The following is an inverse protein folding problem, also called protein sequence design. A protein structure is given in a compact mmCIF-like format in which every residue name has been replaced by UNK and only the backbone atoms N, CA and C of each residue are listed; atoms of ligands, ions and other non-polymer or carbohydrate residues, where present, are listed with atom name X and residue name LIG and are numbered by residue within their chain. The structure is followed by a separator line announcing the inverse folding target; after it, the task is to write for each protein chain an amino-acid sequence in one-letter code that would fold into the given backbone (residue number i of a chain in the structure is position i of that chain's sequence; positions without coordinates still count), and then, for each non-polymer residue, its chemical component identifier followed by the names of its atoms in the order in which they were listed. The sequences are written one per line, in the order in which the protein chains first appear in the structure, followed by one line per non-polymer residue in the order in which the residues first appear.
data_IF_907433526633
#
_entry.id   IF_907433526633
#
_cell.length_a   1.000
_cell.length_b   1.000
_cell.length_c   1.000
_cell.angle_alpha   90.00
_cell.angle_beta   90.00
_cell.angle_gamma   90.00
#
_symmetry.space_group_name_H-M   'P 1'
#
loop_
_entity.id
_entity.type
_entity.pdbx_description
1 polymer ?
#
# COMPACT_ATOMS: atom_id res chain seq x y z
N UNK A 1 13.96 39.00 -24.25
CA UNK A 1 13.09 39.10 -23.14
C UNK A 1 12.18 37.70 -23.35
N UNK A 2 12.02 36.46 -22.39
CA UNK A 2 11.76 35.11 -22.64
C UNK A 2 9.77 35.48 -22.49
N UNK A 3 9.30 35.61 -23.64
CA UNK A 3 7.58 35.45 -24.28
C UNK A 3 6.83 35.15 -22.70
N UNK A 4 5.67 35.47 -22.57
CA UNK A 4 5.00 35.17 -21.37
C UNK A 4 4.15 33.98 -21.67
N UNK A 5 4.28 33.66 -23.32
CA UNK A 5 3.91 31.21 -23.12
C UNK A 5 5.22 30.88 -22.93
N UNK A 6 6.54 31.28 -23.03
CA UNK A 6 7.54 30.40 -22.58
C UNK A 6 7.77 29.97 -21.04
N UNK A 7 7.45 31.21 -20.41
CA UNK A 7 7.11 30.94 -19.21
C UNK A 7 6.05 30.20 -18.62
N UNK A 8 4.83 30.06 -19.17
CA UNK A 8 3.79 28.99 -18.78
C UNK A 8 3.87 27.44 -18.74
N UNK A 9 4.97 27.63 -20.48
CA UNK A 9 5.21 26.29 -20.77
C UNK A 9 6.17 25.47 -19.84
N UNK A 10 7.13 26.50 -19.21
CA UNK A 10 8.35 25.66 -18.48
C UNK A 10 7.46 25.70 -17.09
N UNK A 11 6.53 26.50 -16.47
CA UNK A 11 5.95 26.24 -15.36
C UNK A 11 5.07 24.92 -15.49
N UNK A 12 4.03 24.87 -16.46
CA UNK A 12 3.36 23.46 -17.18
C UNK A 12 3.97 22.41 -17.22
N UNK A 13 5.83 21.81 -17.72
CA UNK A 13 6.66 20.88 -17.62
C UNK A 13 7.25 21.05 -16.09
N UNK A 14 7.57 22.15 -15.34
CA UNK A 14 7.91 21.43 -14.02
C UNK A 14 6.51 21.31 -13.01
N UNK A 15 5.47 21.51 -13.49
CA UNK A 15 4.44 21.03 -12.76
C UNK A 15 4.14 19.32 -12.59
N UNK A 16 4.06 19.12 -14.21
CA UNK A 16 3.59 17.60 -14.91
C UNK A 16 4.99 16.59 -14.08
N UNK A 17 5.95 16.86 -14.58
CA UNK A 17 7.22 16.28 -13.80
C UNK A 17 6.94 15.95 -12.33
N UNK A 18 6.32 16.59 -11.62
CA UNK A 18 5.84 16.59 -10.21
C UNK A 18 4.50 15.60 -10.01
N UNK A 19 3.87 15.36 -11.04
CA UNK A 19 2.29 14.47 -10.66
C UNK A 19 2.78 13.24 -11.25
N UNK A 20 4.53 12.75 -11.84
CA UNK A 20 4.69 11.63 -12.44
C UNK A 20 5.83 10.59 -11.39
N UNK A 21 5.56 10.73 -10.08
CA UNK A 21 7.00 10.00 -8.99
C UNK A 21 5.91 8.69 -8.94
N UNK A 22 6.13 8.06 -9.59
CA UNK A 22 6.08 6.32 -9.34
C UNK A 22 7.00 6.21 -7.99
N UNK A 23 5.96 5.40 -7.00
CA UNK A 23 6.54 5.56 -5.43
C UNK A 23 7.83 4.40 -6.11
N UNK A 24 8.61 4.24 -4.91
CA UNK A 24 9.69 3.02 -5.04
C UNK A 24 9.83 3.28 -3.54
N UNK A 25 10.57 2.02 -3.63
CA UNK A 25 10.28 1.29 -1.96
C UNK A 25 11.39 0.14 -1.39
N UNK A 26 11.79 0.28 -0.57
CA UNK A 26 12.91 -0.58 0.20
C UNK A 26 12.74 -1.24 0.83
N UNK A 27 13.11 -2.29 1.32
CA UNK A 27 12.14 -3.37 2.15
C UNK A 27 13.04 -3.15 3.51
N UNK A 28 12.55 -2.93 4.27
CA UNK A 28 13.03 -2.55 5.67
C UNK A 28 12.61 -3.64 7.05
N UNK A 29 12.62 -5.04 6.46
CA UNK A 29 11.83 -6.30 7.26
C UNK A 29 12.62 -6.42 8.28
N UNK A 30 13.88 -5.98 7.99
CA UNK A 30 15.15 -6.44 8.93
C UNK A 30 15.37 -5.49 9.92
N UNK A 31 15.07 -4.18 9.78
CA UNK A 31 15.01 -2.93 10.59
C UNK A 31 14.32 -3.39 12.33
N UNK A 32 15.22 -3.31 13.44
CA UNK A 32 14.61 -3.19 14.84
C UNK A 32 12.91 -2.72 15.24
N UNK A 33 12.74 -1.45 14.53
CA UNK A 33 11.34 -0.96 14.67
C UNK A 33 10.69 -1.93 14.01
N UNK A 34 10.48 -2.58 13.00
CA UNK A 34 9.43 -3.39 12.04
C UNK A 34 9.48 -4.76 11.75
N UNK A 35 10.83 -5.30 12.58
CA UNK A 35 11.41 -6.63 12.91
C UNK A 35 10.76 -7.55 13.43
N UNK A 36 10.08 -6.79 14.73
CA UNK A 36 8.86 -7.21 16.16
C UNK A 36 7.66 -7.55 15.38
N UNK A 37 6.91 -6.31 14.39
CA UNK A 37 6.02 -7.02 13.75
C UNK A 37 5.78 -8.09 12.73
N UNK A 38 7.22 -8.43 12.18
CA UNK A 38 6.76 -9.52 11.45
C UNK A 38 6.46 -10.63 11.32
N UNK A 39 5.48 -11.53 11.57
CA UNK A 39 5.31 -12.86 11.54
C UNK A 39 3.75 -12.80 12.74
N UNK A 40 3.36 -11.73 13.17
CA UNK A 40 2.03 -11.39 13.62
C UNK A 40 1.12 -12.14 13.17
N UNK A 41 0.10 -12.76 13.86
CA UNK A 41 -1.01 -12.99 13.25
C UNK A 41 -2.44 -11.96 13.97
N UNK A 42 -2.53 -11.22 12.25
CA UNK A 42 -3.81 -10.00 12.70
C UNK A 42 -5.35 -10.45 12.82
N UNK A 43 -6.34 -10.38 13.01
CA UNK A 43 -7.23 -9.69 13.14
C UNK A 43 -8.20 -8.47 12.64
N UNK A 44 -8.89 -8.27 11.80
CA UNK A 44 -9.58 -6.76 11.75
C UNK A 44 -10.85 -6.82 12.38
N UNK A 45 -10.46 -5.42 12.87
CA UNK A 45 -11.41 -5.58 14.19
C UNK A 45 -12.75 -4.76 13.88
N UNK A 46 -12.72 -4.09 12.12
CA UNK A 46 -13.41 -3.07 11.93
C UNK A 46 -13.62 -3.24 10.27
N UNK A 47 -14.38 -2.51 9.69
CA UNK A 47 -14.18 -2.69 8.20
C UNK A 47 -13.80 -2.04 7.37
N UNK A 48 -12.68 -2.86 6.80
CA UNK A 48 -11.27 -1.94 5.71
C UNK A 48 -11.90 -2.41 4.70
N UNK A 49 -11.08 -1.58 3.73
CA UNK A 49 -11.05 -1.35 2.27
C UNK A 49 -9.83 -1.63 1.80
N UNK A 50 -9.73 -2.65 1.13
CA UNK A 50 -9.02 -3.11 -0.01
C UNK A 50 -8.88 -2.66 -1.61
N UNK A 51 -7.92 -2.40 -2.15
CA UNK A 51 -7.71 -1.83 -3.21
C UNK A 51 -6.68 -2.36 -4.73
N UNK A 52 -7.53 -2.82 -5.39
CA UNK A 52 -6.63 -3.32 -6.46
C UNK A 52 -5.81 -2.15 -7.34
N UNK A 53 -4.59 -1.97 -7.24
CA UNK A 53 -3.87 -1.04 -7.97
C UNK A 53 -3.46 -1.70 -9.16
N UNK A 54 -3.48 -0.85 -10.25
CA UNK A 54 -2.28 -0.83 -11.71
C UNK A 54 -1.12 0.10 -11.44
N UNK A 55 -0.54 0.04 -11.39
CA UNK A 55 1.20 0.89 -12.16
C UNK A 55 1.03 1.56 -13.11
N UNK A 56 1.27 2.52 -13.82
CA UNK A 56 1.10 3.23 -15.00
C UNK A 56 2.35 2.42 -16.22
N UNK A 57 3.26 2.00 -15.30
CA UNK A 57 4.56 1.43 -16.22
C UNK A 57 3.37 -0.62 -16.31
N UNK A 58 2.33 -0.74 -16.07
CA UNK A 58 2.13 -2.38 -16.20
C UNK A 58 1.36 -2.20 -17.29
N UNK A 59 2.02 -2.93 -18.85
CA UNK A 59 1.51 -3.12 -19.91
C UNK A 59 0.35 -3.68 -20.19
N UNK A 60 -0.63 -3.65 -19.45
CA UNK A 60 -2.28 -4.08 -19.47
C UNK A 60 -3.25 -4.00 -18.62
N UNK A 61 -3.16 -2.79 -17.87
CA UNK A 61 -3.96 -2.51 -16.86
C UNK A 61 -4.07 -3.30 -15.82
N UNK A 62 -3.32 -4.35 -15.31
CA UNK A 62 -3.44 -5.75 -14.59
C UNK A 62 -3.31 -4.94 -13.19
N UNK A 63 -4.12 -5.67 -12.20
CA UNK A 63 -3.73 -5.37 -10.74
C UNK A 63 -2.37 -5.90 -10.62
N UNK A 64 -1.58 -4.96 -9.92
CA UNK A 64 0.02 -5.54 -9.98
C UNK A 64 0.12 -5.20 -8.22
N UNK A 65 -0.63 -4.48 -7.45
CA UNK A 65 -1.02 -5.04 -6.11
C UNK A 65 -2.21 -4.41 -5.52
N UNK A 66 -2.07 -4.78 -4.46
CA UNK A 66 -3.36 -4.69 -3.34
C UNK A 66 -2.87 -3.16 -1.99
N UNK A 67 -3.78 -2.31 -1.76
CA UNK A 67 -3.44 -1.38 -0.78
C UNK A 67 -4.78 -1.34 -0.01
N UNK A 68 -4.07 -1.67 1.48
CA UNK A 68 -5.13 -1.73 2.31
C UNK A 68 -5.79 -0.80 3.11
N UNK A 69 -5.99 0.19 3.12
CA UNK A 69 -6.73 1.42 4.27
C UNK A 69 -7.67 2.05 4.44
N UNK A 70 -8.17 2.68 5.17
CA UNK A 70 -9.76 3.33 4.94
C UNK A 70 -9.54 4.81 5.44
N UNK A 71 -10.09 5.99 4.40
CA UNK A 71 -10.85 6.04 3.68
C UNK A 71 -10.30 5.45 2.05
N UNK A 72 -9.42 4.78 2.18
CA UNK A 72 -9.24 4.25 0.62
C UNK A 72 -9.10 5.37 -0.20
N UNK A 73 -8.91 5.54 -1.74
CA UNK A 73 -8.84 6.14 -2.64
C UNK A 73 -9.99 6.24 -4.03
N UNK A 74 -9.80 6.72 -4.56
CA UNK A 74 -10.63 6.62 -6.20
C UNK A 74 -9.61 7.19 -7.58
N UNK A 75 -9.50 6.75 -8.31
CA UNK A 75 -8.92 7.21 -9.38
C UNK A 75 -8.54 6.09 -10.25
N UNK A 76 -8.19 6.32 -11.92
CA UNK A 76 -8.09 5.72 -13.00
C UNK A 76 -6.80 4.51 -12.49
N UNK A 77 -6.02 4.10 -11.91
CA UNK A 77 -5.23 3.57 -10.97
C UNK A 77 -5.97 2.00 -10.63
N UNK A 78 -7.23 2.65 -10.02
CA UNK A 78 -7.77 0.79 -9.32
C UNK A 78 -8.17 0.48 -10.03
N UNK A 79 -8.22 -0.97 -9.94
CA UNK A 79 -8.94 -2.03 -10.59
C UNK A 79 -10.29 -2.56 -9.79
N UNK A 80 -9.96 -2.66 -8.68
CA UNK A 80 -10.94 -2.87 -8.12
C UNK A 80 -10.84 -2.63 -6.57
N UNK A 81 -12.08 -2.44 -5.63
CA UNK A 81 -12.31 -1.85 -4.84
C UNK A 81 -13.34 -3.69 -3.74
N UNK A 82 -12.88 -3.84 -2.62
CA UNK A 82 -13.12 -4.90 -1.69
C UNK A 82 -12.96 -4.48 -0.39
N UNK A 83 -14.34 -5.06 0.56
CA UNK A 83 -14.35 -4.23 2.04
C UNK A 83 -14.09 -5.56 2.46
N UNK A 84 -13.33 -5.33 3.50
CA UNK A 84 -12.89 -6.85 4.37
C UNK A 84 -13.60 -6.73 5.67
N UNK A 85 -13.94 -7.83 5.80
CA UNK A 85 -14.79 -7.95 7.14
C UNK A 85 -14.45 -7.83 8.59
N UNK A 86 -14.38 -7.61 9.65
CA UNK A 86 -14.43 -7.54 11.04
C UNK A 86 -14.09 -9.43 10.89
N UNK A 87 -13.01 -9.97 11.81
CA UNK A 87 -12.51 -10.98 11.62
C UNK A 87 -12.16 -11.78 10.41
N UNK A 88 -11.57 -10.96 9.51
CA UNK A 88 -10.68 -11.23 8.38
C UNK A 88 -8.65 -11.73 8.83
N UNK A 89 -8.48 -12.47 8.77
CA UNK A 89 -6.95 -12.83 9.33
C UNK A 89 -6.72 -12.21 8.42
N UNK A 90 -5.30 -12.21 8.83
CA UNK A 90 -3.95 -11.50 7.99
C UNK A 90 -2.67 -11.98 8.38
N UNK A 91 -1.76 -12.38 7.93
CA UNK A 91 -0.24 -12.65 8.84
C UNK A 91 0.72 -11.33 8.24
N UNK A 92 1.45 -10.86 8.89
CA UNK A 92 2.23 -9.81 8.55
C UNK A 92 3.32 -10.51 7.66
N UNK A 93 4.53 -10.22 6.60
CA UNK A 93 5.27 -11.26 6.44
C UNK A 93 6.26 -10.18 6.16
N UNK A 94 6.41 -9.23 5.15
CA UNK A 94 7.15 -7.84 5.47
C UNK A 94 7.24 -6.75 5.57
N UNK A 95 8.20 -5.68 5.47
CA UNK A 95 7.88 -4.51 5.39
C UNK A 95 8.49 -3.81 4.45
N UNK A 96 8.24 -2.31 3.95
CA UNK A 96 8.92 -1.90 3.12
C UNK A 96 8.52 -0.43 3.26
N UNK A 97 9.41 0.35 3.12
CA UNK A 97 9.72 1.94 2.88
C UNK A 97 9.62 2.60 2.18
N UNK A 98 8.76 3.69 1.37
CA UNK A 98 8.60 4.40 0.14
C UNK A 98 9.95 5.26 0.51
N UNK A 99 10.79 5.25 -0.54
CA UNK A 99 12.09 6.29 -0.85
C UNK A 99 11.98 7.28 -1.21
N UNK A 100 10.71 7.75 -1.94
CA UNK A 100 10.86 8.75 -2.89
C UNK A 100 9.34 9.79 -2.47
N UNK A 101 8.37 9.07 -1.17
CA UNK A 101 7.17 9.85 -1.26
C UNK A 101 7.81 11.05 0.11
N UNK A 102 7.18 11.90 -0.06
CA UNK A 102 6.98 13.05 0.86
C UNK A 102 6.60 12.38 2.67
N UNK A 103 7.58 12.05 3.37
CA UNK A 103 7.61 11.60 5.02
C UNK A 103 7.87 10.40 4.45
N UNK A 104 8.23 10.00 5.94
CA UNK A 104 8.72 8.05 6.47
C UNK A 104 7.37 7.44 6.01
N UNK A 105 6.64 7.14 5.10
CA UNK A 105 5.35 6.20 4.54
C UNK A 105 6.06 4.67 5.22
N UNK A 106 5.67 3.96 5.74
CA UNK A 106 5.81 2.62 5.90
C UNK A 106 4.32 1.78 5.16
N UNK A 107 4.58 0.59 4.75
CA UNK A 107 3.74 -0.31 3.98
C UNK A 107 4.07 -1.87 4.61
N UNK A 108 3.04 -2.65 5.89
CA UNK A 108 3.71 -4.40 5.66
C UNK A 108 3.24 -4.94 5.06
N UNK A 109 3.64 -5.79 4.33
CA UNK A 109 3.16 -6.72 3.44
C UNK A 109 2.61 -7.59 4.61
N UNK A 110 0.95 -7.97 4.10
CA UNK A 110 0.31 -9.30 4.66
C UNK A 110 -0.33 -10.20 3.90
N UNK A 111 -0.22 -11.50 4.20
CA UNK A 111 -1.00 -12.71 3.75
C UNK A 111 -2.49 -12.52 4.18
N UNK A 112 -3.52 -12.61 3.49
CA UNK A 112 -4.73 -13.07 3.64
C UNK A 112 -5.16 -14.34 3.68
N UNK A 113 -5.84 -14.85 4.87
CA UNK A 113 -6.21 -16.18 5.02
C UNK A 113 -7.73 -16.39 5.41
N UNK A 114 -9.03 -17.16 4.35
CA UNK A 114 -8.46 -17.49 3.16
C UNK A 114 -8.23 -16.06 2.03
N UNK A 115 -7.52 -16.69 1.30
CA UNK A 115 -6.69 -15.33 0.03
C UNK A 115 -7.96 -15.19 -0.44
N UNK A 116 -8.84 -13.68 -0.62
CA UNK A 116 -9.88 -13.42 -1.63
C UNK A 116 -9.01 -13.70 -3.38
N UNK A 117 -10.09 -14.11 -4.20
CA UNK A 117 -9.67 -14.23 -5.64
C UNK A 117 -8.83 -13.60 -6.22
N UNK A 118 -9.10 -12.13 -6.04
CA UNK A 118 -8.90 -10.85 -6.49
C UNK A 118 -7.47 -10.54 -6.40
N UNK A 119 -7.05 -11.04 -5.39
CA UNK A 119 -5.70 -10.96 -4.44
C UNK A 119 -4.71 -12.25 -5.27
N UNK A 120 -5.17 -13.11 -5.64
CA UNK A 120 -4.34 -14.67 -5.79
C UNK A 120 -3.13 -14.12 -6.86
N UNK A 121 -1.88 -14.34 -6.33
CA UNK A 121 -0.39 -13.91 -7.02
C UNK A 121 -0.28 -12.65 -6.62
N UNK A 122 -0.72 -11.29 -6.47
CA UNK A 122 -0.60 -10.27 -6.36
C UNK A 122 0.04 -9.74 -4.21
N UNK A 123 0.80 -9.08 -4.19
CA UNK A 123 1.36 -8.66 -3.15
C UNK A 123 0.70 -7.66 -2.35
N UNK A 124 0.12 -8.11 -0.93
CA UNK A 124 -1.02 -7.15 -0.18
C UNK A 124 -0.10 -6.57 0.75
N UNK A 125 -0.84 -4.91 0.94
CA UNK A 125 0.37 -3.90 1.52
C UNK A 125 -1.05 -3.13 2.44
N UNK A 126 -0.54 -3.19 3.56
CA UNK A 126 -1.23 -2.42 4.92
C UNK A 126 -0.13 -1.74 5.17
N UNK A 127 -0.88 -0.18 4.90
CA UNK A 127 0.31 1.28 5.91
C UNK A 127 0.00 1.31 7.30
N UNK A 128 1.30 1.30 7.99
CA UNK A 128 1.52 1.02 8.70
C UNK A 128 1.03 1.66 10.04
N UNK A 129 0.18 2.86 10.23
CA UNK A 129 -0.97 3.45 10.64
C UNK A 129 -2.15 2.21 10.91
N UNK A 130 -2.63 1.70 10.36
CA UNK A 130 -3.63 0.52 10.11
C UNK A 130 -3.22 -0.53 11.35
N UNK A 131 -2.17 -0.64 11.78
CA UNK A 131 -2.16 -1.67 12.51
C UNK A 131 -2.41 -1.44 14.09
N UNK A 132 -2.49 -0.09 13.91
CA UNK A 132 -3.34 -0.14 15.66
C UNK A 132 -4.13 -0.55 16.22
N UNK A 133 -4.21 -0.65 17.17
CA UNK A 133 -5.32 -1.32 18.24
C UNK A 133 -6.71 -1.23 18.01
N UNK A 134 -6.83 -0.52 17.56
CA UNK A 134 -8.31 -0.08 17.39
C UNK A 134 -9.16 -0.81 15.83
N UNK A 135 -7.90 -1.02 15.16
CA UNK A 135 -7.99 -1.56 13.58
C UNK A 135 -7.69 -2.95 13.24
N UNK A 136 -6.77 -3.51 14.37
CA UNK A 136 -6.11 -4.76 14.12
C UNK A 136 -5.85 -5.47 15.45
N UNK A 137 -5.76 -6.75 15.92
CA UNK A 137 -5.59 -7.63 17.04
C UNK A 137 -4.66 -8.55 16.81
N UNK A 138 -3.50 -8.54 16.63
CA UNK A 138 -2.28 -8.71 16.79
C UNK A 138 -1.69 -9.38 18.00
N UNK A 139 -1.76 -10.56 17.63
CA UNK A 139 -1.11 -11.82 18.32
C UNK A 139 0.11 -12.00 17.75
N UNK A 140 1.23 -13.05 18.65
CA UNK A 140 2.49 -13.83 17.80
C UNK A 140 1.70 -14.97 17.73
N UNK A 141 2.01 -15.86 16.93
CA UNK A 141 1.67 -17.36 16.80
C UNK A 141 2.63 -18.14 18.04
N UNK A 142 2.04 -19.25 18.54
CA UNK A 142 2.74 -20.23 19.13
C UNK A 142 4.04 -20.79 18.37
N UNK A 143 5.42 -20.84 18.83
CA UNK A 143 5.98 -21.80 18.31
C UNK A 143 5.69 -22.69 17.72
N UNK A 144 6.07 -23.06 16.44
CA UNK A 144 5.27 -24.75 15.59
C UNK A 144 5.92 -25.82 16.37
#
# INVERSE_FOLDING_TARGET
MIGRGVRALLMFMAVASLVACEARYRDVSHNRAHRARIGLDCELTTYTRAHGVTLPSSPHRQTDYVSIWNPGFTGPEMTFLRVLEPGTRMRVVAARACTNCLGRRIDYQVEISPTPVEFEGKPAYLQAEWLAPDQLRCSRPPPA
#
